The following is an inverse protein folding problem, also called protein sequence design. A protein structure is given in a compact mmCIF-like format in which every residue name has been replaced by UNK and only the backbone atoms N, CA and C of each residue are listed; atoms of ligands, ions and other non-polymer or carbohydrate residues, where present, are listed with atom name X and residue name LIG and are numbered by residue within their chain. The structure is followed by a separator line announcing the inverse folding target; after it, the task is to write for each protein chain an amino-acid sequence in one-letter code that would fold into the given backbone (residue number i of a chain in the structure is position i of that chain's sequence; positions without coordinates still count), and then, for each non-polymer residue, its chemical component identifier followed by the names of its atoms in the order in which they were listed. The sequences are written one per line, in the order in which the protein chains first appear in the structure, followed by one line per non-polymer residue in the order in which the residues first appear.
data_IF_448975009527
#
_entry.id   IF_448975009527
#
_cell.length_a   1.000
_cell.length_b   1.000
_cell.length_c   1.000
_cell.angle_alpha   90.00
_cell.angle_beta   90.00
_cell.angle_gamma   90.00
#
_symmetry.space_group_name_H-M   'P 1'
#
loop_
_entity.id
_entity.type
_entity.pdbx_description
1 polymer ?
#
# COMPACT_ATOMS: atom_id res chain seq x y z
N UNK A 1 -22.39 39.68 43.00
CA UNK A 1 -22.81 38.10 42.97
C UNK A 1 -23.55 38.11 41.61
N UNK A 2 -22.49 36.79 40.85
CA UNK A 2 -22.22 36.42 40.18
C UNK A 2 -23.50 36.22 38.80
N UNK A 3 -23.23 37.18 37.69
CA UNK A 3 -23.57 36.25 36.18
C UNK A 3 -23.47 34.84 35.88
N UNK A 4 -24.58 34.26 35.31
CA UNK A 4 -24.66 33.05 34.79
C UNK A 4 -24.90 33.71 33.44
N UNK A 5 -23.82 33.30 32.62
CA UNK A 5 -23.32 33.23 31.41
C UNK A 5 -23.85 31.85 30.49
N UNK A 6 -24.94 31.93 29.91
CA UNK A 6 -25.54 31.30 29.28
C UNK A 6 -24.53 30.79 28.45
N UNK A 7 -24.23 29.47 28.47
CA UNK A 7 -22.84 28.63 27.44
C UNK A 7 -23.41 28.75 25.81
N UNK A 8 -23.13 29.57 25.24
CA UNK A 8 -23.44 29.16 23.83
C UNK A 8 -21.84 27.76 23.49
N UNK A 9 -22.50 26.67 23.54
CA UNK A 9 -21.73 25.77 23.71
C UNK A 9 -21.33 25.85 21.86
N UNK A 10 -20.05 26.02 21.25
CA UNK A 10 -20.01 25.58 20.20
C UNK A 10 -19.13 24.47 20.03
N UNK A 11 -20.34 23.99 19.56
CA UNK A 11 -20.25 22.53 18.45
C UNK A 11 -19.33 22.82 17.85
N UNK A 12 -18.11 22.54 18.00
CA UNK A 12 -16.93 22.03 17.04
C UNK A 12 -17.14 20.85 16.04
N UNK A 13 -17.85 21.39 14.87
CA UNK A 13 -18.46 20.48 13.94
C UNK A 13 -16.74 20.02 13.75
N UNK A 14 -16.03 18.56 14.03
CA UNK A 14 -15.21 18.56 13.29
C UNK A 14 -15.92 17.76 12.11
N UNK A 15 -15.72 18.69 10.95
CA UNK A 15 -15.36 18.34 9.68
C UNK A 15 -14.47 17.11 9.32
N UNK A 16 -14.69 16.01 9.88
CA UNK A 16 -14.33 15.30 9.17
C UNK A 16 -14.23 15.20 7.32
N UNK A 17 -13.35 16.55 7.09
CA UNK A 17 -12.82 15.99 5.94
C UNK A 17 -12.58 14.74 6.06
N UNK A 18 -13.35 13.79 5.32
CA UNK A 18 -12.46 12.59 5.34
C UNK A 18 -11.24 13.02 4.76
N UNK A 19 -10.32 11.69 4.46
CA UNK A 19 -9.27 11.67 3.98
C UNK A 19 -9.91 11.03 2.61
N UNK A 20 -9.83 11.80 1.91
CA UNK A 20 -10.09 11.37 0.70
C UNK A 20 -8.55 10.45 0.46
N UNK A 21 -9.01 8.94 0.24
CA UNK A 21 -7.98 7.83 0.06
C UNK A 21 -7.77 8.93 -1.28
N UNK A 22 -6.38 9.03 -1.14
CA UNK A 22 -5.55 10.01 -2.18
C UNK A 22 -5.36 9.52 -3.30
N UNK A 23 -6.86 8.49 -4.17
CA UNK A 23 -6.80 7.95 -5.10
C UNK A 23 -5.22 8.77 -6.23
N UNK A 24 -4.80 8.14 -7.12
CA UNK A 24 -3.71 8.48 -7.32
C UNK A 24 -4.39 9.00 -8.90
N UNK A 25 -4.69 10.29 -8.81
CA UNK A 25 -5.61 10.52 -9.98
C UNK A 25 -4.85 10.71 -11.28
N UNK A 26 -3.38 10.49 -11.38
CA UNK A 26 -2.34 10.76 -12.21
C UNK A 26 -1.63 9.48 -11.78
N UNK A 27 -0.95 8.32 -12.77
CA UNK A 27 -0.02 8.04 -12.84
C UNK A 27 0.73 8.15 -11.27
N UNK A 28 1.32 7.36 -10.44
CA UNK A 28 2.51 7.51 -9.45
C UNK A 28 2.94 6.14 -9.27
N UNK A 29 4.26 6.35 -9.18
CA UNK A 29 5.37 5.63 -8.95
C UNK A 29 6.12 5.52 -7.55
N UNK A 30 5.53 4.82 -7.19
CA UNK A 30 6.28 4.43 -5.76
C UNK A 30 7.40 3.36 -5.81
N UNK A 31 8.42 4.20 -5.18
CA UNK A 31 10.18 3.23 -5.19
C UNK A 31 10.81 2.57 -4.24
N UNK A 32 11.08 1.78 -3.34
CA UNK A 32 11.20 1.11 -2.37
C UNK A 32 11.69 -0.01 -2.05
N UNK A 33 12.82 -0.08 -1.01
CA UNK A 33 13.35 -1.33 -0.41
C UNK A 33 12.67 -2.53 -0.03
N UNK A 34 12.65 -3.68 -0.22
CA UNK A 34 11.60 -4.25 0.99
C UNK A 34 12.57 -5.07 1.50
N UNK A 35 12.41 -6.12 2.77
CA UNK A 35 13.29 -7.41 3.23
C UNK A 35 12.29 -7.92 3.19
N UNK A 36 12.31 -9.54 2.85
CA UNK A 36 11.22 -10.67 3.02
C UNK A 36 11.96 -11.77 3.69
N UNK A 37 11.38 -11.98 4.86
CA UNK A 37 11.91 -12.50 5.86
C UNK A 37 11.63 -14.37 4.79
N UNK A 38 12.26 -15.31 4.81
CA UNK A 38 11.73 -16.73 4.66
C UNK A 38 11.69 -17.63 5.77
N UNK A 39 10.94 -19.23 5.72
CA UNK A 39 10.40 -19.92 6.78
C UNK A 39 12.20 -20.18 7.46
N UNK A 40 12.90 -20.69 6.57
CA UNK A 40 14.41 -21.06 6.83
C UNK A 40 15.38 -20.17 7.72
N UNK A 41 14.48 -18.90 8.06
CA UNK A 41 15.04 -17.72 8.88
C UNK A 41 16.29 -17.11 7.93
N UNK A 42 15.85 -16.97 6.81
CA UNK A 42 16.72 -15.94 5.61
C UNK A 42 16.11 -14.90 5.48
N UNK A 43 16.88 -14.09 4.93
CA UNK A 43 15.89 -13.28 4.58
C UNK A 43 16.28 -12.21 2.91
N UNK A 44 15.45 -12.20 2.35
CA UNK A 44 15.60 -11.60 0.61
C UNK A 44 15.47 -10.36 0.42
N UNK A 45 16.06 -9.82 -0.02
CA UNK A 45 15.94 -7.94 0.10
C UNK A 45 15.67 -7.76 -1.62
N UNK A 46 14.65 -7.28 -2.17
CA UNK A 46 13.48 -6.62 -3.15
C UNK A 46 13.87 -5.47 -3.13
N UNK A 47 14.12 -4.71 -4.67
CA UNK A 47 14.12 -3.50 -4.77
C UNK A 47 12.73 -3.11 -5.51
N UNK A 48 11.11 -2.69 -5.13
CA UNK A 48 10.15 -2.55 -5.73
C UNK A 48 9.75 -1.33 -6.45
N UNK A 49 9.57 -1.32 -7.30
CA UNK A 49 8.51 -0.42 -8.54
C UNK A 49 6.83 -0.70 -8.18
N UNK A 50 6.20 -0.26 -7.54
CA UNK A 50 4.54 -0.18 -7.44
C UNK A 50 4.33 1.22 -8.43
N UNK A 51 3.46 1.40 -9.42
CA UNK A 51 2.95 1.92 -10.26
C UNK A 51 1.46 1.89 -9.91
N UNK A 52 1.05 2.80 -10.21
CA UNK A 52 -0.41 3.32 -8.89
C UNK A 52 -1.10 3.94 -10.21
N UNK A 53 -2.12 4.06 -10.93
CA UNK A 53 -3.33 4.41 -11.23
C UNK A 53 -5.14 4.51 -11.24
N UNK A 54 -5.94 5.09 -11.89
CA UNK A 54 -6.97 4.94 -11.98
C UNK A 54 -7.25 3.86 -12.53
N UNK A 55 -6.58 2.84 -13.30
CA UNK A 55 -7.38 1.34 -14.19
C UNK A 55 -6.45 0.73 -13.40
N UNK A 56 -5.68 1.07 -12.86
CA UNK A 56 -5.21 -0.69 -11.59
C UNK A 56 -3.89 -0.46 -10.83
N UNK A 57 -2.87 -1.11 -10.83
CA UNK A 57 -1.88 -1.39 -10.05
C UNK A 57 -0.29 -2.15 -11.12
N UNK A 58 0.42 -2.12 -10.83
CA UNK A 58 1.63 -2.65 -11.11
C UNK A 58 2.73 -2.18 -10.07
N UNK A 59 2.79 -3.94 -9.73
CA UNK A 59 4.24 -4.11 -9.03
C UNK A 59 5.47 -4.86 -9.49
N UNK A 60 6.77 -4.71 -9.51
CA UNK A 60 7.98 -4.80 -10.14
C UNK A 60 8.69 -5.15 -8.73
N UNK A 61 9.12 -6.54 -8.52
CA UNK A 61 10.17 -6.47 -7.61
C UNK A 61 11.23 -7.31 -8.19
N UNK A 62 12.60 -6.38 -7.93
CA UNK A 62 13.77 -6.94 -8.39
C UNK A 62 14.63 -7.35 -7.13
N UNK A 63 14.73 -8.82 -6.95
CA UNK A 63 15.70 -9.18 -6.15
C UNK A 63 17.18 -9.42 -6.56
N UNK A 64 18.10 -8.89 -5.05
CA UNK A 64 18.67 -7.75 -5.12
C UNK A 64 20.12 -8.30 -4.75
N UNK A 65 20.06 -10.13 -4.94
CA UNK A 65 21.22 -11.25 -5.21
C UNK A 65 21.72 -11.55 -6.48
N UNK A 66 20.50 -11.92 -7.38
CA UNK A 66 20.40 -12.52 -8.60
C UNK A 66 19.57 -12.05 -9.49
N UNK A 67 19.15 -10.63 -9.30
CA UNK A 67 18.08 -9.28 -10.07
C UNK A 67 17.68 -10.47 -11.06
N UNK A 68 16.71 -11.04 -10.92
CA UNK A 68 15.23 -11.94 -11.09
C UNK A 68 14.45 -10.76 -11.04
N UNK A 69 13.22 -11.05 -11.33
CA UNK A 69 12.38 -9.81 -11.58
C UNK A 69 11.21 -10.38 -11.51
N UNK A 70 10.04 -10.29 -10.85
CA UNK A 70 8.33 -10.45 -10.54
C UNK A 70 8.01 -9.25 -11.22
N UNK A 71 7.07 -9.22 -12.54
CA UNK A 71 5.81 -8.41 -12.70
C UNK A 71 4.29 -8.69 -12.32
N UNK A 72 3.91 -8.06 -11.59
CA UNK A 72 2.76 -8.43 -11.00
C UNK A 72 1.62 -7.57 -11.74
N UNK A 73 0.62 -7.54 -12.00
CA UNK A 73 -0.46 -6.53 -12.47
C UNK A 73 -1.56 -6.87 -12.16
N UNK A 74 -2.88 -6.27 -11.73
CA UNK A 74 -4.03 -6.28 -11.64
C UNK A 74 -5.02 -4.90 -11.34
N UNK A 75 -6.56 -5.26 -11.03
CA UNK A 75 -7.27 -4.06 -10.58
C UNK A 75 -7.49 -4.18 -9.21
N UNK A 76 -7.99 -2.85 -8.88
CA UNK A 76 -8.39 -2.86 -7.09
C UNK A 76 -9.02 -1.54 -7.23
N UNK A 77 -10.18 -1.42 -6.44
CA UNK A 77 -11.19 -0.35 -6.20
C UNK A 77 -10.28 0.56 -5.12
N UNK A 78 -9.73 -0.38 -4.12
CA UNK A 78 -8.80 0.88 -3.55
C UNK A 78 -7.50 -0.36 -2.83
N UNK A 79 -6.25 0.73 -2.76
CA UNK A 79 -4.92 -0.13 -2.72
C UNK A 79 -4.34 0.62 -1.27
N UNK A 80 -4.92 2.00 -1.17
CA UNK A 80 -4.81 2.00 0.56
C UNK A 80 -5.79 1.65 1.38
N UNK A 81 -5.66 1.67 2.87
CA UNK A 81 -5.96 1.38 3.88
C UNK A 81 -7.90 1.06 3.39
N UNK A 82 -8.28 0.11 3.24
CA UNK A 82 -8.11 -1.36 4.17
C UNK A 82 -6.85 -2.42 3.51
N UNK A 83 -6.60 -1.97 1.53
CA UNK A 83 -5.98 -2.54 1.15
C UNK A 83 -6.65 -3.28 -0.18
N UNK A 84 -5.31 -3.80 -0.70
CA UNK A 84 -5.60 -4.65 -2.17
C UNK A 84 -5.07 -6.11 -2.38
N UNK A 85 -5.94 -7.16 -2.91
CA UNK A 85 -5.32 -8.33 -3.12
C UNK A 85 -5.06 -8.44 -4.37
N UNK A 86 -4.07 -9.10 -4.87
CA UNK A 86 -3.39 -9.89 -5.70
C UNK A 86 -3.53 -11.31 -5.93
N UNK A 87 -4.06 -11.31 -6.78
CA UNK A 87 -4.39 -13.08 -7.16
C UNK A 87 -3.38 -13.65 -8.14
N UNK A 88 -2.57 -15.15 -7.40
CA UNK A 88 -1.73 -15.72 -8.85
C UNK A 88 -2.62 -16.42 -9.46
N UNK A 89 -2.56 -16.50 -10.33
CA UNK A 89 -3.68 -17.63 -11.18
C UNK A 89 -2.86 -18.48 -12.04
N UNK A 90 -3.16 -19.52 -12.49
CA UNK A 90 -2.81 -20.32 -13.32
C UNK A 90 -3.10 -20.41 -14.85
N UNK A 91 -2.31 -21.65 -15.51
CA UNK A 91 -2.70 -21.46 -17.09
C UNK A 91 -4.42 -21.50 -17.63
N UNK A 92 -5.10 -22.05 -16.21
CA UNK A 92 -6.53 -22.73 -16.46
C UNK A 92 -7.24 -21.01 -16.22
N UNK A 93 -6.64 -20.46 -15.85
CA UNK A 93 -7.20 -19.01 -14.74
C UNK A 93 -8.02 -19.04 -12.94
N UNK A 94 -7.42 -20.09 -12.77
CA UNK A 94 -7.64 -21.02 -11.47
C UNK A 94 -6.73 -19.92 -10.50
N UNK A 95 -7.29 -19.76 -9.34
CA UNK A 95 -6.27 -18.47 -8.39
C UNK A 95 -5.78 -20.01 -7.53
N UNK A 96 -4.53 -20.00 -7.43
CA UNK A 96 -3.68 -20.48 -6.74
C UNK A 96 -2.89 -20.22 -5.82
N UNK A 97 -2.88 -19.24 -5.43
CA UNK A 97 -1.87 -18.07 -4.31
C UNK A 97 -2.67 -16.50 -4.68
N UNK A 98 -2.70 -16.17 -3.44
CA UNK A 98 -2.70 -14.77 -3.28
C UNK A 98 -1.95 -13.85 -2.45
N UNK A 99 -1.59 -12.50 -2.18
CA UNK A 99 -1.18 -11.86 -1.02
C UNK A 99 -2.08 -10.59 -1.09
N UNK A 100 -2.57 -10.30 0.09
CA UNK A 100 -2.78 -9.00 0.29
C UNK A 100 -1.62 -7.15 0.51
N UNK A 101 -1.94 -6.79 -0.48
CA UNK A 101 -0.94 -5.39 -0.12
C UNK A 101 -1.72 -4.36 0.49
N UNK A 102 -1.09 -3.01 1.01
CA UNK A 102 -1.49 -1.86 1.41
C UNK A 102 -0.40 -0.84 1.39
N UNK A 103 -0.39 0.01 0.93
CA UNK A 103 0.22 1.75 0.89
C UNK A 103 -0.59 2.87 1.70
N UNK A 104 0.46 2.99 3.02
CA UNK A 104 -0.55 3.83 4.00
C UNK A 104 0.86 4.55 4.05
N UNK A 105 0.05 6.10 3.38
CA UNK A 105 0.73 7.79 3.66
C UNK A 105 1.36 7.98 4.91
N UNK A 106 2.88 7.98 5.43
CA UNK A 106 3.06 8.23 6.71
C UNK A 106 3.44 10.34 6.58
N UNK A 107 4.32 10.70 7.40
CA UNK A 107 4.77 12.00 7.70
C UNK A 107 5.54 12.40 6.68
N UNK A 108 5.64 13.38 6.04
CA UNK A 108 6.90 13.95 4.81
C UNK A 108 7.31 13.38 3.81
N UNK A 109 5.82 12.98 3.26
CA UNK A 109 5.67 12.56 1.92
C UNK A 109 6.32 10.72 1.88
N UNK A 110 6.72 10.20 2.75
CA UNK A 110 6.97 8.89 2.36
C UNK A 110 5.56 8.34 2.75
N UNK A 111 5.53 6.55 2.27
CA UNK A 111 4.45 5.88 2.10
C UNK A 111 5.27 4.51 3.07
N UNK A 112 4.34 3.89 3.62
CA UNK A 112 4.91 2.32 3.95
C UNK A 112 3.88 1.07 3.20
N UNK A 113 4.68 0.40 2.54
CA UNK A 113 4.49 -0.37 1.57
C UNK A 113 4.15 -1.94 2.61
N UNK A 114 3.05 -2.74 2.79
CA UNK A 114 2.66 -3.80 3.36
C UNK A 114 2.05 -4.59 2.78
N UNK A 115 3.39 -6.12 2.33
CA UNK A 115 1.92 -6.81 2.01
C UNK A 115 2.04 -8.59 3.07
N UNK A 116 1.10 -9.15 2.97
CA UNK A 116 0.63 -10.28 3.56
C UNK A 116 0.33 -11.14 2.68
N UNK A 117 1.16 -12.54 2.26
CA UNK A 117 0.53 -13.58 1.59
C UNK A 117 0.06 -14.58 2.43
N UNK A 118 -0.66 -15.68 1.45
CA UNK A 118 -1.82 -16.50 2.05
C UNK A 118 -1.34 -17.43 2.95
N UNK A 119 0.09 -17.70 2.75
CA UNK A 119 0.73 -18.77 3.52
C UNK A 119 1.26 -17.68 4.94
N UNK A 120 0.56 -16.83 5.23
CA UNK A 120 1.40 -15.64 6.12
C UNK A 120 3.01 -15.04 6.29
N UNK A 121 3.62 -15.31 4.94
CA UNK A 121 4.54 -14.23 5.05
C UNK A 121 4.10 -13.21 5.15
N UNK A 122 5.12 -11.57 5.56
CA UNK A 122 4.89 -10.79 5.35
C UNK A 122 5.77 -9.86 5.19
N UNK A 123 5.81 -9.37 4.05
CA UNK A 123 6.72 -7.86 3.58
C UNK A 123 6.43 -6.93 3.83
N UNK A 124 7.58 -5.80 3.96
CA UNK A 124 7.58 -4.04 4.13
C UNK A 124 8.46 -3.07 4.01
N UNK A 125 7.93 -2.41 3.36
CA UNK A 125 8.85 -1.32 3.19
C UNK A 125 8.53 -0.06 2.87
N UNK A 126 9.43 1.36 3.09
CA UNK A 126 9.39 2.10 3.14
C UNK A 126 9.73 2.91 1.46
N UNK A 127 8.62 3.80 1.22
CA UNK A 127 8.23 4.10 -0.34
C UNK A 127 8.45 5.68 -0.06
N UNK A 128 9.16 5.88 -1.75
CA UNK A 128 9.15 7.45 -1.94
C UNK A 128 8.02 7.03 -3.09
N UNK A 129 7.08 7.85 -3.09
CA UNK A 129 6.08 8.25 -4.83
C UNK A 129 6.67 9.73 -4.83
N UNK A 130 5.72 9.54 -6.36
CA UNK A 130 6.19 10.83 -7.48
C UNK A 130 5.18 10.82 -8.15
N UNK A 131 4.12 11.17 -9.46
CA UNK A 131 3.68 11.41 -10.20
C UNK A 131 5.18 11.30 -11.50
N UNK A 132 4.45 10.07 -12.30
CA UNK A 132 5.30 9.86 -13.37
C UNK A 132 5.56 11.15 -14.26
#
# INVERSE_FOLDING_TARGET
MSGIWTGVGAAVAVIWAGACAAAFFSPMVCTGRMDFPNADGSTETYDLRLTLDAAGYRIMSTHVADGAVTDDAGTCTDYLDPGCRHEIRDAAGEVTDFYDFVLVALDGGEYAYAERWADGFEGGARMTCAPE
#
